data_IF_088699370287
#
_entry.id   IF_088699370287
#
_cell.length_a   1.000
_cell.length_b   1.000
_cell.length_c   1.000
_cell.angle_alpha   90.00
_cell.angle_beta   90.00
_cell.angle_gamma   90.00
#
_symmetry.space_group_name_H-M   'P 1'
#
loop_
_entity.id
_entity.type
_entity.pdbx_description
1 polymer ?
#
# COMPACT_ATOMS: atom_id res chain seq x y z
N UNK A 1 31.39 -45.23 -0.50
CA UNK A 1 31.02 -44.59 0.34
C UNK A 1 31.18 -42.93 0.45
N UNK A 2 30.50 -41.71 -0.06
CA UNK A 2 31.15 -40.62 -0.18
C UNK A 2 31.16 -39.99 1.19
N UNK A 3 32.44 -38.73 0.90
CA UNK A 3 32.49 -38.04 2.19
C UNK A 3 31.55 -37.06 2.40
N UNK A 4 30.98 -37.17 3.74
CA UNK A 4 29.96 -36.23 4.29
C UNK A 4 30.58 -34.84 4.87
N UNK A 5 30.49 -33.91 4.63
CA UNK A 5 31.28 -32.85 5.49
C UNK A 5 30.32 -32.29 6.34
N UNK A 6 30.08 -32.49 7.93
CA UNK A 6 29.20 -31.36 8.44
C UNK A 6 29.44 -29.96 8.84
N UNK A 7 28.58 -29.03 8.15
CA UNK A 7 28.74 -27.53 8.19
C UNK A 7 28.01 -26.93 9.53
N UNK A 8 28.29 -26.43 10.09
CA UNK A 8 27.29 -26.20 11.49
C UNK A 8 27.05 -24.50 11.79
N UNK A 9 25.91 -23.85 11.72
CA UNK A 9 25.79 -22.28 11.91
C UNK A 9 26.30 -21.85 13.16
N UNK A 10 26.74 -20.85 13.30
CA UNK A 10 27.59 -20.32 14.43
C UNK A 10 27.00 -19.66 15.14
N UNK A 11 25.59 -19.09 14.81
CA UNK A 11 24.54 -18.66 15.30
C UNK A 11 22.74 -19.18 14.24
N UNK A 12 22.10 -18.65 15.03
CA UNK A 12 20.85 -19.02 14.61
C UNK A 12 20.40 -18.30 13.68
N UNK A 13 19.34 -18.77 12.38
CA UNK A 13 18.81 -17.93 11.42
C UNK A 13 18.24 -19.11 10.21
N UNK A 14 17.59 -18.56 9.57
CA UNK A 14 16.86 -19.11 8.45
C UNK A 14 17.87 -19.68 7.67
N UNK A 15 18.25 -21.11 7.03
CA UNK A 15 19.02 -21.24 5.61
C UNK A 15 18.18 -21.08 4.33
N UNK A 16 18.44 -20.52 3.25
CA UNK A 16 18.07 -20.52 2.32
C UNK A 16 19.38 -20.71 1.11
N UNK A 17 18.83 -21.82 0.27
CA UNK A 17 19.90 -22.27 -0.55
C UNK A 17 19.88 -21.23 -2.21
N UNK A 18 18.74 -20.16 -1.65
CA UNK A 18 19.25 -19.40 -3.10
C UNK A 18 20.30 -18.04 -2.71
N UNK A 19 21.17 -18.07 -3.23
CA UNK A 19 22.54 -17.21 -3.71
C UNK A 19 22.72 -16.97 -4.98
N UNK A 20 22.68 -15.51 -5.45
CA UNK A 20 22.15 -14.99 -7.48
C UNK A 20 23.38 -13.93 -6.81
N UNK A 21 24.45 -13.53 -5.96
CA UNK A 21 25.51 -12.49 -5.84
C UNK A 21 24.41 -11.32 -5.89
N UNK A 22 23.11 -11.22 -5.21
CA UNK A 22 22.33 -9.84 -5.42
C UNK A 22 22.82 -8.93 -3.38
N UNK A 23 23.16 -10.47 -2.78
CA UNK A 23 23.28 -10.26 -1.16
C UNK A 23 24.09 -9.23 -0.80
N UNK A 24 25.28 -8.94 -1.44
CA UNK A 24 26.34 -8.43 -1.01
C UNK A 24 25.90 -6.70 -1.68
N UNK A 25 25.05 -6.59 -2.47
CA UNK A 25 25.03 -5.49 -3.65
C UNK A 25 23.60 -4.79 -2.93
N UNK A 26 22.66 -5.43 -2.83
CA UNK A 26 20.81 -5.46 -2.09
C UNK A 26 21.11 -5.16 -0.55
N UNK A 27 21.91 -4.97 0.30
CA UNK A 27 21.59 -4.57 1.61
C UNK A 27 20.84 -4.02 2.20
N UNK A 28 20.18 -3.81 3.10
CA UNK A 28 19.13 -2.84 3.97
C UNK A 28 19.83 -1.52 3.93
N UNK A 29 20.45 -1.75 4.28
CA UNK A 29 21.75 0.09 4.08
C UNK A 29 21.57 0.43 3.38
N UNK A 30 22.19 0.07 2.21
CA UNK A 30 22.20 0.00 1.02
C UNK A 30 21.07 0.71 -0.21
N UNK A 31 19.68 -0.27 0.44
CA UNK A 31 18.56 0.05 -0.33
C UNK A 31 18.10 1.41 0.43
N UNK A 32 18.27 1.88 1.90
CA UNK A 32 18.06 3.39 2.16
C UNK A 32 18.50 4.27 1.46
N UNK A 33 20.00 4.49 0.96
CA UNK A 33 20.19 5.30 0.45
C UNK A 33 20.16 5.41 -1.20
N UNK A 34 20.19 4.39 -1.70
CA UNK A 34 19.96 4.33 -3.79
C UNK A 34 18.89 5.16 -4.29
N UNK A 35 19.54 5.75 -5.47
CA UNK A 35 18.89 6.33 -6.03
C UNK A 35 18.18 5.19 -7.01
N UNK A 36 17.24 5.84 -7.61
CA UNK A 36 16.39 5.16 -8.64
C UNK A 36 17.18 4.61 -9.96
N UNK A 37 18.49 5.31 -10.30
CA UNK A 37 19.67 4.77 -11.36
C UNK A 37 20.23 3.73 -11.07
N UNK A 38 21.03 4.05 -9.64
CA UNK A 38 21.93 3.36 -9.36
C UNK A 38 20.90 1.83 -8.48
N UNK A 39 19.80 1.78 -8.36
CA UNK A 39 18.70 0.54 -7.92
C UNK A 39 18.97 -0.17 -9.68
N UNK A 40 18.44 0.44 -10.21
CA UNK A 40 18.57 -0.12 -11.63
C UNK A 40 19.21 -0.82 -12.77
N UNK A 41 21.08 -0.15 -11.89
CA UNK A 41 22.09 -0.38 -12.54
C UNK A 41 22.54 -1.49 -11.84
N UNK A 42 21.95 -2.09 -10.45
CA UNK A 42 22.88 -3.40 -9.95
C UNK A 42 22.97 -4.33 -10.62
N UNK A 43 24.37 -5.03 -10.25
CA UNK A 43 24.26 -6.15 -10.98
C UNK A 43 24.81 -7.42 -9.27
N UNK A 44 24.95 -8.49 -10.29
CA UNK A 44 24.92 -9.60 -9.09
C UNK A 44 26.23 -9.85 -8.60
N UNK A 45 27.10 -9.47 -7.49
CA UNK A 45 28.50 -10.03 -7.37
C UNK A 45 28.67 -11.48 -7.65
N UNK A 46 29.66 -11.69 -8.56
CA UNK A 46 30.05 -12.87 -8.94
C UNK A 46 30.86 -13.99 -7.96
N UNK A 47 30.85 -13.14 -6.88
CA UNK A 47 32.38 -13.76 -5.74
C UNK A 47 31.08 -14.72 -5.02
N UNK A 48 29.96 -14.88 -4.79
CA UNK A 48 28.70 -15.61 -4.05
C UNK A 48 27.67 -16.42 -4.83
N UNK A 49 28.75 -16.94 -6.31
CA UNK A 49 28.18 -17.91 -7.08
C UNK A 49 28.86 -19.27 -7.13
N UNK A 50 29.61 -19.10 -6.29
CA UNK A 50 29.69 -20.76 -5.15
C UNK A 50 29.66 -21.06 -3.78
N UNK A 51 28.40 -19.96 -3.28
CA UNK A 51 27.82 -20.33 -2.16
C UNK A 51 26.69 -21.78 -2.23
N UNK A 52 26.96 -22.38 -1.62
CA UNK A 52 25.80 -23.30 -0.88
C UNK A 52 24.90 -23.04 -0.74
N UNK A 53 24.59 -21.66 -0.08
CA UNK A 53 23.65 -20.90 0.19
C UNK A 53 24.26 -19.72 1.30
N UNK A 54 22.99 -19.30 2.22
CA UNK A 54 23.26 -17.84 3.16
C UNK A 54 22.53 -18.40 4.10
N UNK A 55 22.80 -17.90 5.71
CA UNK A 55 21.87 -17.63 7.08
C UNK A 55 21.43 -16.47 7.32
N UNK A 56 20.46 -16.25 6.81
CA UNK A 56 19.56 -15.68 7.33
C UNK A 56 19.36 -15.02 8.63
N UNK A 57 20.11 -13.87 9.53
CA UNK A 57 19.89 -13.61 10.95
C UNK A 57 18.65 -13.05 10.86
N UNK A 58 18.74 -11.48 9.80
CA UNK A 58 17.02 -11.13 10.29
C UNK A 58 15.97 -11.41 10.73
N UNK A 59 15.16 -10.67 10.87
CA UNK A 59 13.78 -11.28 11.04
C UNK A 59 13.00 -10.52 9.78
N UNK A 60 13.57 -9.08 9.42
CA UNK A 60 13.29 -8.20 8.84
C UNK A 60 13.37 -8.31 7.32
N UNK A 61 13.12 -8.70 5.98
CA UNK A 61 13.42 -8.72 4.61
C UNK A 61 12.74 -7.73 3.64
N UNK A 62 13.20 -7.27 3.20
CA UNK A 62 12.71 -5.86 2.09
C UNK A 62 12.46 -6.16 0.20
N UNK A 63 11.13 -5.39 0.25
CA UNK A 63 10.93 -5.76 -1.39
C UNK A 63 11.05 -4.05 -1.70
N UNK A 64 11.81 -3.61 -2.55
CA UNK A 64 12.31 -3.09 -3.51
C UNK A 64 11.98 -2.80 -5.25
N UNK A 65 11.03 -1.52 -5.31
CA UNK A 65 11.06 -1.59 -6.81
C UNK A 65 10.81 -0.31 -6.94
N UNK A 66 10.75 0.21 -8.63
CA UNK A 66 10.77 1.71 -9.15
C UNK A 66 9.05 1.62 -9.46
N UNK A 67 8.54 2.75 -9.13
CA UNK A 67 7.05 3.19 -9.30
C UNK A 67 7.17 4.39 -9.63
N UNK A 68 6.29 4.50 -10.78
CA UNK A 68 5.88 5.99 -10.90
C UNK A 68 5.72 7.09 -9.87
N UNK A 69 6.07 8.18 -9.44
CA UNK A 69 6.21 9.19 -8.52
C UNK A 69 4.36 9.36 -8.26
N UNK A 70 3.27 9.69 -9.47
CA UNK A 70 2.17 9.80 -9.34
C UNK A 70 1.46 8.39 -8.67
N UNK A 71 1.55 7.36 -8.47
CA UNK A 71 0.78 6.36 -8.08
C UNK A 71 1.66 6.40 -6.53
N UNK A 72 2.46 7.34 -5.59
CA UNK A 72 2.62 7.75 -4.61
C UNK A 72 2.99 8.95 -3.99
N UNK A 73 1.43 9.85 -4.74
CA UNK A 73 1.53 11.29 -4.16
C UNK A 73 0.59 11.33 -2.56
N UNK A 74 -0.15 10.31 -1.97
CA UNK A 74 -0.79 9.94 -0.97
C UNK A 74 0.07 9.07 0.08
N UNK A 75 1.22 8.31 -0.40
CA UNK A 75 1.65 7.41 0.24
C UNK A 75 2.82 8.37 1.56
N UNK A 76 3.10 7.41 2.48
CA UNK A 76 4.35 8.42 3.58
C UNK A 76 5.14 7.14 3.75
N UNK A 77 6.27 7.61 4.07
CA UNK A 77 7.00 6.45 5.16
C UNK A 77 6.19 6.26 6.22
N UNK A 78 6.76 4.62 6.40
CA UNK A 78 5.73 4.13 7.91
C UNK A 78 4.35 3.54 7.39
N UNK A 79 3.65 3.73 6.20
CA UNK A 79 2.44 3.18 5.93
C UNK A 79 2.30 1.80 5.61
N UNK A 80 1.23 1.35 5.69
CA UNK A 80 0.63 0.21 5.62
C UNK A 80 0.57 -0.09 4.22
N UNK A 81 1.31 -1.31 3.72
CA UNK A 81 0.91 -1.68 2.32
C UNK A 81 0.61 -3.69 3.11
N UNK A 82 -0.33 -3.97 1.66
CA UNK A 82 -0.39 -5.10 1.29
C UNK A 82 0.57 -5.66 -0.20
N UNK A 83 1.51 -6.51 0.15
CA UNK A 83 2.06 -7.28 -0.95
C UNK A 83 1.70 -8.80 -1.43
N UNK A 84 1.08 -8.67 -2.89
CA UNK A 84 0.61 -9.39 -3.34
C UNK A 84 1.69 -10.27 -4.49
N UNK A 85 2.52 -11.36 -4.59
CA UNK A 85 3.59 -11.80 -5.32
C UNK A 85 2.63 -12.56 -6.79
N UNK A 86 2.71 -12.25 -7.66
CA UNK A 86 2.71 -12.42 -9.01
C UNK A 86 2.79 -14.27 -9.17
N UNK A 87 3.76 -14.74 -8.40
CA UNK A 87 4.15 -16.40 -8.73
C UNK A 87 4.57 -16.87 -7.28
N UNK A 88 5.01 -18.32 -7.16
CA UNK A 88 5.20 -18.97 -6.26
C UNK A 88 4.91 -18.31 -4.88
N UNK A 89 4.61 -17.63 -4.50
CA UNK A 89 3.43 -17.48 -3.03
C UNK A 89 2.25 -15.93 -3.05
N UNK A 90 1.47 -16.84 -3.55
CA UNK A 90 0.13 -15.80 -3.75
C UNK A 90 -0.80 -15.75 -2.47
N UNK A 91 0.01 -15.84 -1.07
CA UNK A 91 -0.74 -15.09 0.28
C UNK A 91 -0.37 -13.75 0.27
N UNK A 92 -1.17 -12.65 0.32
CA UNK A 92 -1.27 -11.30 0.64
C UNK A 92 -0.14 -10.86 1.79
N UNK A 93 0.79 -10.25 2.05
CA UNK A 93 1.84 -10.31 3.01
C UNK A 93 1.57 -8.53 3.43
N UNK A 94 1.64 -8.30 4.93
CA UNK A 94 1.42 -7.16 5.33
C UNK A 94 2.45 -6.28 5.54
N UNK A 95 3.42 -5.70 4.80
CA UNK A 95 4.60 -4.69 4.96
C UNK A 95 3.93 -3.14 5.20
N UNK A 96 5.16 -2.81 5.36
CA UNK A 96 5.25 -1.02 5.66
C UNK A 96 6.31 -0.48 4.68
N UNK A 97 5.97 0.63 4.29
CA UNK A 97 7.14 1.67 3.76
C UNK A 97 8.06 1.85 4.56
N UNK A 98 9.30 1.43 4.19
CA UNK A 98 10.22 1.59 4.86
C UNK A 98 11.14 2.86 4.09
N UNK A 99 11.20 3.01 3.38
CA UNK A 99 11.41 4.61 2.28
C UNK A 99 10.81 4.57 1.24
N UNK A 100 10.75 5.84 0.73
CA UNK A 100 10.17 7.04 -0.58
C UNK A 100 11.80 7.35 -0.99
N UNK A 101 12.15 7.06 -2.13
CA UNK A 101 13.38 7.56 -2.29
C UNK A 101 13.00 9.18 -2.84
N UNK A 102 13.89 9.67 -3.39
CA UNK A 102 13.34 10.89 -4.12
C UNK A 102 12.62 10.77 -5.61
N UNK A 103 11.93 11.46 -5.79
CA UNK A 103 11.89 11.66 -7.54
C UNK A 103 12.78 11.79 -8.57
N UNK A 104 13.06 10.62 -9.28
CA UNK A 104 14.34 11.05 -10.43
C UNK A 104 13.05 10.70 -11.59
N UNK A 105 13.46 11.44 -12.63
CA UNK A 105 12.52 11.64 -13.62
C UNK A 105 11.23 10.75 -13.96
N UNK A 106 10.18 10.90 -12.78
CA UNK A 106 8.92 11.01 -12.53
C UNK A 106 8.71 9.28 -12.03
N UNK A 107 9.60 8.96 -11.49
CA UNK A 107 9.85 7.71 -10.84
C UNK A 107 10.74 8.18 -9.44
N UNK A 108 10.44 6.89 -8.38
CA UNK A 108 10.65 6.68 -6.92
C UNK A 108 11.23 5.46 -6.80
N UNK A 109 11.96 5.30 -5.89
CA UNK A 109 12.12 3.62 -5.79
C UNK A 109 11.67 3.39 -3.65
N UNK A 110 10.43 3.08 -4.19
CA UNK A 110 9.79 1.99 -3.03
C UNK A 110 10.63 1.31 -2.17
N UNK A 111 10.66 1.40 -0.93
CA UNK A 111 11.44 0.00 -0.55
C UNK A 111 9.85 -0.36 0.81
N UNK A 112 9.69 -1.57 0.81
CA UNK A 112 8.59 -2.37 1.83
C UNK A 112 9.69 -2.78 3.17
N UNK A 113 9.22 -3.17 3.87
CA UNK A 113 9.58 -4.10 4.89
C UNK A 113 9.01 -4.60 5.60
N UNK A 114 8.73 -6.09 5.63
CA UNK A 114 7.99 -6.97 6.90
C UNK A 114 9.19 -7.64 7.77
N UNK A 115 8.67 -8.53 9.07
CA UNK A 115 9.15 -9.10 9.46
C UNK A 115 8.39 -10.62 9.89
N UNK A 116 7.20 -10.41 8.60
CA UNK A 116 6.51 -11.68 8.46
C UNK A 116 6.40 -12.83 7.35
N UNK A 117 6.41 -14.27 7.08
CA UNK A 117 6.39 -14.55 5.91
C UNK A 117 8.05 -15.06 5.55
N UNK A 118 8.94 -14.55 6.36
CA UNK A 118 10.15 -15.10 5.69
C UNK A 118 10.52 -16.26 5.17
N UNK A 119 10.48 -17.14 5.98
CA UNK A 119 10.58 -18.81 5.43
C UNK A 119 9.76 -18.81 4.09
N UNK A 120 8.91 -18.18 3.70
CA UNK A 120 7.74 -18.67 2.52
C UNK A 120 8.43 -17.77 1.19
N UNK A 121 9.41 -16.45 1.73
CA UNK A 121 9.92 -15.42 0.48
C UNK A 121 11.03 -16.14 0.43
N UNK A 122 11.95 -16.53 1.42
CA UNK A 122 13.13 -16.78 1.05
C UNK A 122 13.76 -17.10 -0.35
N UNK A 123 13.49 -18.34 -0.99
CA UNK A 123 13.61 -18.80 -2.71
C UNK A 123 12.98 -17.42 -3.19
N UNK A 124 12.66 -16.52 -2.97
CA UNK A 124 11.89 -15.33 -3.80
C UNK A 124 13.47 -14.64 -4.38
N UNK A 125 13.06 -14.22 -5.36
CA UNK A 125 13.93 -12.81 -6.07
C UNK A 125 13.60 -12.16 -6.91
N UNK A 126 13.57 -11.63 -8.13
CA UNK A 126 13.31 -11.19 -8.29
C UNK A 126 11.61 -11.01 -8.82
N UNK A 127 10.65 -10.36 -8.54
CA UNK A 127 9.24 -10.99 -8.46
C UNK A 127 8.38 -9.80 -8.97
N UNK A 128 7.24 -9.89 -9.62
CA UNK A 128 6.64 -9.00 -10.03
C UNK A 128 5.29 -9.28 -9.08
N UNK A 129 4.95 -8.02 -8.38
CA UNK A 129 3.91 -8.10 -7.00
C UNK A 129 3.06 -7.01 -7.39
N UNK A 130 1.76 -7.14 -6.84
CA UNK A 130 0.79 -6.24 -6.52
C UNK A 130 0.83 -5.36 -5.27
N UNK A 131 0.79 -4.09 -5.28
CA UNK A 131 0.86 -3.31 -4.12
C UNK A 131 -0.24 -2.24 -3.78
N UNK A 132 -0.92 -2.89 -3.00
CA UNK A 132 -1.91 -1.89 -2.17
C UNK A 132 -1.64 -1.47 -0.94
N UNK A 133 -1.61 -0.06 -0.92
CA UNK A 133 -1.33 1.16 0.37
C UNK A 133 -2.59 1.10 0.90
N UNK A 134 -3.86 1.51 1.00
CA UNK A 134 -4.80 1.33 1.42
C UNK A 134 -6.21 0.95 0.27
N UNK A 135 -7.08 0.76 1.26
CA UNK A 135 -8.29 -0.11 0.73
C UNK A 135 -9.48 0.80 1.34
N UNK A 136 -10.43 1.50 1.02
CA UNK A 136 -11.19 2.35 1.37
C UNK A 136 -12.85 1.70 0.78
N UNK A 137 -13.70 1.07 1.65
CA UNK A 137 -15.06 0.50 1.77
C UNK A 137 -15.99 1.63 2.12
N UNK A 138 -16.35 2.40 1.12
CA UNK A 138 -18.05 3.45 1.23
C UNK A 138 -18.69 4.17 0.38
N UNK A 139 -19.34 5.01 0.52
CA UNK A 139 -20.31 5.63 -0.86
C UNK A 139 -19.06 5.97 -1.20
N UNK A 140 -19.67 6.48 -2.59
CA UNK A 140 -18.92 7.72 -3.16
C UNK A 140 -20.25 9.06 -3.21
N UNK A 141 -19.84 9.95 -2.75
CA UNK A 141 -19.98 11.21 -2.34
C UNK A 141 -19.27 12.41 -3.62
N UNK A 142 -19.73 12.71 -4.55
CA UNK A 142 -19.21 13.84 -5.71
C UNK A 142 -18.99 15.16 -4.33
N UNK A 143 -17.59 15.64 -4.87
CA UNK A 143 -17.45 17.17 -3.68
C UNK A 143 -18.06 18.42 -3.98
N UNK A 144 -19.56 18.23 -5.43
CA UNK A 144 -20.21 19.08 -5.44
C UNK A 144 -21.49 18.65 -4.68
N UNK A 145 -21.71 17.97 -4.28
CA UNK A 145 -22.75 17.29 -3.77
C UNK A 145 -22.12 17.34 -1.85
N UNK A 146 -21.19 18.04 -1.21
CA UNK A 146 -20.42 17.96 -0.31
C UNK A 146 -21.59 19.50 0.34
N UNK A 147 -21.81 19.26 1.69
CA UNK A 147 -22.27 20.99 2.15
C UNK A 147 -21.36 20.98 3.56
N UNK A 148 -21.28 21.67 4.91
CA UNK A 148 -20.66 22.30 6.53
C UNK A 148 -21.97 22.83 6.43
N UNK A 149 -22.80 22.15 7.48
CA UNK A 149 -23.71 22.98 8.55
C UNK A 149 -23.42 23.04 9.89
N UNK A 150 -23.28 24.21 10.76
CA UNK A 150 -23.30 24.04 11.98
C UNK A 150 -22.02 22.88 12.38
N UNK A 151 -20.51 23.58 11.65
CA UNK A 151 -19.55 22.53 11.62
C UNK A 151 -19.33 21.21 11.14
N UNK A 152 -20.89 20.47 11.13
CA UNK A 152 -20.69 19.22 10.45
C UNK A 152 -20.52 18.90 9.20
N UNK A 153 -19.64 18.35 8.53
CA UNK A 153 -19.77 17.64 6.54
C UNK A 153 -20.94 16.68 6.29
N UNK A 154 -21.86 17.28 5.59
CA UNK A 154 -22.91 16.22 5.19
C UNK A 154 -23.52 16.79 3.94
N UNK A 155 -24.46 15.64 3.42
CA UNK A 155 -25.26 15.70 1.82
C UNK A 155 -26.40 16.58 2.37
N UNK A 156 -27.57 16.89 0.98
CA UNK A 156 -28.49 16.83 1.35
C UNK A 156 -29.10 15.83 -0.24
N UNK A 157 -30.30 15.07 0.57
CA UNK A 157 -30.38 13.77 -0.62
C UNK A 157 -32.00 14.51 -0.73
N UNK A 158 -32.40 14.39 -1.81
CA UNK A 158 -33.92 13.93 -2.21
C UNK A 158 -35.35 13.12 -1.49
N UNK A 159 -35.62 13.47 -0.77
CA UNK A 159 -36.20 12.47 0.09
C UNK A 159 -38.17 12.52 -0.42
N UNK A 160 -38.61 12.15 -1.50
CA UNK A 160 -39.96 12.25 -2.03
C UNK A 160 -39.51 13.60 -2.73
N UNK A 161 -40.23 14.76 -2.29
CA UNK A 161 -39.80 16.27 -2.66
C UNK A 161 -39.70 17.65 -1.69
N UNK A 162 -38.66 16.85 -0.92
CA UNK A 162 -37.95 17.86 0.39
C UNK A 162 -36.47 16.98 0.86
N UNK A 163 -35.88 18.30 0.56
CA UNK A 163 -34.48 17.77 0.80
C UNK A 163 -34.11 17.57 2.35
N UNK A 164 -33.15 16.36 2.40
CA UNK A 164 -33.28 15.97 3.62
C UNK A 164 -31.43 15.81 3.79
N UNK A 165 -31.18 16.24 5.36
CA UNK A 165 -29.71 16.60 5.67
C UNK A 165 -29.25 15.37 6.01
N UNK A 166 -28.38 14.69 5.36
CA UNK A 166 -27.49 13.34 6.15
C UNK A 166 -26.62 13.75 6.28
N UNK A 167 -25.57 13.52 7.57
CA UNK A 167 -24.30 13.60 7.92
C UNK A 167 -23.38 12.11 7.19
N UNK A 168 -22.19 12.58 7.12
CA UNK A 168 -21.11 12.17 6.45
C UNK A 168 -19.45 11.95 7.08
N UNK A 169 -18.81 10.62 7.26
CA UNK A 169 -17.64 10.87 7.85
C UNK A 169 -16.46 10.29 6.78
N UNK A 170 -15.71 11.66 6.30
CA UNK A 170 -15.01 10.98 4.78
C UNK A 170 -13.95 10.24 5.42
N UNK A 171 -13.94 9.29 4.67
CA UNK A 171 -12.31 8.45 5.15
C UNK A 171 -11.36 8.57 3.58
N UNK A 172 -11.87 8.76 2.43
CA UNK A 172 -11.05 9.50 1.64
C UNK A 172 -11.26 10.26 0.29
N UNK A 173 -10.10 11.23 -0.07
CA UNK A 173 -10.25 12.19 -1.18
C UNK A 173 -10.20 11.50 -2.36
N UNK A 174 -10.49 11.18 -3.36
CA UNK A 174 -10.77 10.98 -4.58
C UNK A 174 -10.02 11.93 -5.59
N UNK A 175 -9.94 13.53 -4.90
CA UNK A 175 -9.65 14.49 -6.38
C UNK A 175 -10.98 14.95 -7.19
N UNK A 176 -11.77 13.89 -7.93
CA UNK A 176 -13.23 14.17 -7.85
C UNK A 176 -14.24 14.30 -6.74
N UNK A 177 -14.32 13.17 -5.95
CA UNK A 177 -15.08 12.71 -5.03
C UNK A 177 -14.67 12.41 -3.90
N UNK A 178 -15.43 12.04 -2.68
CA UNK A 178 -15.05 11.87 -1.36
C UNK A 178 -15.43 10.17 -1.20
N UNK A 179 -14.83 9.12 -0.80
CA UNK A 179 -15.11 8.47 0.15
C UNK A 179 -15.68 8.36 1.23
N UNK A 180 -17.08 7.87 1.17
CA UNK A 180 -18.11 8.84 2.88
C UNK A 180 -17.65 7.10 3.23
N UNK A 181 -17.83 6.70 4.46
CA UNK A 181 -18.18 5.61 5.66
C UNK A 181 -19.58 5.16 5.27
N UNK A 182 -20.02 4.12 5.11
CA UNK A 182 -21.23 3.32 5.25
C UNK A 182 -21.39 3.11 6.70
N UNK A 183 -22.69 3.63 7.11
CA UNK A 183 -23.04 3.26 7.94
C UNK A 183 -24.35 3.14 8.45
N UNK A 184 -24.84 1.71 8.58
CA UNK A 184 -26.22 1.64 8.26
C UNK A 184 -26.93 1.42 10.05
N UNK A 185 -26.15 1.95 11.00
CA UNK A 185 -27.10 1.72 12.38
C UNK A 185 -28.05 2.85 12.42
N UNK A 186 -28.20 3.94 11.21
CA UNK A 186 -29.43 4.39 11.45
C UNK A 186 -29.91 5.25 10.01
N UNK A 187 -31.14 5.34 10.08
CA UNK A 187 -31.69 5.41 8.50
C UNK A 187 -31.91 6.78 8.49
N UNK A 188 -30.87 8.07 9.52
CA UNK A 188 -30.36 9.31 9.27
C UNK A 188 -28.91 9.33 8.68
N UNK A 189 -28.74 8.05 8.55
CA UNK A 189 -27.49 8.29 7.42
C UNK A 189 -27.93 8.23 5.98
N UNK A 190 -26.79 8.19 5.62
CA UNK A 190 -26.56 8.23 3.95
C UNK A 190 -26.66 6.57 3.52
N UNK A 191 -27.19 6.51 2.96
CA UNK A 191 -27.50 4.86 2.27
C UNK A 191 -27.25 4.80 0.24
N UNK A 192 -26.36 3.78 0.31
CA UNK A 192 -26.77 3.08 -1.15
C UNK A 192 -27.92 3.58 -2.11
N UNK A 193 -27.97 4.54 -2.89
CA UNK A 193 -29.69 4.67 -4.00
C UNK A 193 -29.80 6.13 -3.15
N UNK A 194 -29.24 6.47 -1.85
CA UNK A 194 -30.01 8.02 -1.94
C UNK A 194 -29.67 8.94 -2.86
N UNK A 195 -30.50 9.71 -3.48
CA UNK A 195 -30.37 10.33 -4.66
C UNK A 195 -29.80 11.86 -4.03
N UNK A 196 -28.56 12.40 -4.17
CA UNK A 196 -27.85 13.47 -3.75
C UNK A 196 -28.52 14.41 -4.56
N UNK A 197 -28.48 15.65 -4.04
CA UNK A 197 -28.81 17.11 -4.67
C UNK A 197 -27.45 17.47 -4.75
N UNK A 198 -26.91 17.83 -6.00
CA UNK A 198 -25.72 18.69 -6.57
C UNK A 198 -25.86 20.15 -6.57
N UNK A 199 -27.00 20.38 -7.39
CA UNK A 199 -27.10 22.08 -7.52
C UNK A 199 -28.70 22.90 -7.21
N UNK A 200 -28.65 23.08 -6.17
CA UNK A 200 -29.43 24.05 -5.42
C UNK A 200 -28.83 24.89 -4.44
N UNK A 201 -29.33 26.22 -4.73
CA UNK A 201 -28.67 27.24 -4.14
C UNK A 201 -29.96 27.09 -2.37
N UNK A 202 -29.31 27.59 -1.26
CA UNK A 202 -30.18 27.90 0.14
C UNK A 202 -31.15 26.63 0.68
N UNK A 203 -30.36 25.41 -0.03
CA UNK A 203 -30.79 24.38 1.11
C UNK A 203 -30.82 24.27 2.78
N UNK A 204 -31.98 23.81 2.37
CA UNK A 204 -32.13 23.52 4.75
C UNK A 204 -32.84 22.06 4.59
N UNK A 205 -33.01 21.58 5.83
CA UNK A 205 -33.94 20.15 5.87
C UNK A 205 -34.98 20.67 6.21
N UNK A 206 -35.73 19.74 5.10
CA UNK A 206 -37.41 20.09 4.79
C UNK A 206 -37.29 21.13 3.70
N UNK A 207 -36.63 21.61 2.43
CA UNK A 207 -37.04 22.46 2.13
C UNK A 207 -37.47 21.46 0.74
N UNK A 208 -38.54 21.85 0.66
CA UNK A 208 -39.21 21.57 -0.91
C UNK A 208 -38.09 22.08 -2.69
N UNK A 209 -38.07 20.92 -3.25
CA UNK A 209 -36.92 20.75 -4.28
C UNK A 209 -37.93 20.66 -5.57
N UNK A 210 -37.85 21.66 -6.42
CA UNK A 210 -38.43 20.52 -7.41
C UNK A 210 -38.09 21.03 -8.58
#
# INVERSE_FOLDING_TARGET
AGDTSAISAGRAGTFSAAVDGYEAVLTPERLMDMTVAEFEAVQPDEADAHAIGRLITSTTWYYACVVPASELSDVEEGDRATLTFARDYYQPVTMRVARLGGNEAGSRLLVLSSDRALQNVTLLRQQSAEIVFASYSGLRVPKSAVRVENGQTGVYILEGTLAKWKPITILHDTGESYVAALDTSSTDNLWPGDELIINAKNLYDGKVVN
#
